data_IF_694616160738
#
_entry.id   IF_694616160738
#
_cell.length_a   1.000
_cell.length_b   1.000
_cell.length_c   1.000
_cell.angle_alpha   90.00
_cell.angle_beta   90.00
_cell.angle_gamma   90.00
#
_symmetry.space_group_name_H-M   'P 1'
#
loop_
_entity.id
_entity.type
_entity.pdbx_description
1 polymer ?
#
# COMPACT_ATOMS: atom_id res chain seq x y z
N UNK A 1 23.78 -19.15 14.39
CA UNK A 1 23.59 -18.55 15.72
C UNK A 1 24.68 -16.86 15.76
N UNK A 2 23.85 -15.85 15.24
CA UNK A 2 25.00 -14.69 15.50
C UNK A 2 24.95 -13.93 16.87
N UNK A 3 26.13 -13.68 16.59
CA UNK A 3 26.53 -12.94 18.13
C UNK A 3 25.66 -11.63 18.03
N UNK A 4 25.40 -10.99 19.50
CA UNK A 4 25.06 -9.67 19.35
C UNK A 4 26.36 -8.75 19.78
N UNK A 5 26.74 -8.36 18.88
CA UNK A 5 27.79 -7.54 18.91
C UNK A 5 27.43 -6.13 19.54
N UNK A 6 27.35 -5.85 20.97
CA UNK A 6 26.54 -4.80 21.77
C UNK A 6 27.46 -3.87 21.60
N UNK A 7 27.41 -2.81 21.38
CA UNK A 7 28.15 -0.79 21.38
C UNK A 7 28.64 -1.03 22.32
N UNK A 8 29.56 -0.86 22.46
CA UNK A 8 30.80 -0.64 23.71
C UNK A 8 31.34 0.56 23.46
N UNK A 9 30.85 1.26 24.10
CA UNK A 9 31.07 2.83 24.89
C UNK A 9 30.56 3.68 25.46
N UNK A 10 30.74 4.23 26.22
CA UNK A 10 29.77 4.58 27.52
C UNK A 10 28.76 6.06 27.70
N UNK A 11 28.93 6.59 26.41
CA UNK A 11 27.39 7.11 25.85
C UNK A 11 26.56 6.84 25.84
N UNK A 12 25.21 7.08 26.50
CA UNK A 12 24.22 7.06 26.57
C UNK A 12 23.06 7.34 25.22
N UNK A 13 23.49 5.91 24.27
CA UNK A 13 22.82 6.44 23.14
C UNK A 13 21.02 6.45 23.16
N UNK A 14 20.92 7.80 23.11
CA UNK A 14 19.49 7.86 23.67
C UNK A 14 18.18 6.96 22.11
N UNK A 15 17.67 6.40 23.18
CA UNK A 15 16.22 5.59 22.65
C UNK A 15 15.15 6.68 21.67
N UNK A 16 15.52 7.64 21.97
CA UNK A 16 14.67 8.74 21.30
C UNK A 16 15.25 9.20 19.78
N UNK A 17 16.41 8.55 19.47
CA UNK A 17 17.17 8.54 18.20
C UNK A 17 16.72 7.66 16.72
N UNK A 18 16.36 6.19 18.20
CA UNK A 18 15.82 5.18 17.05
C UNK A 18 14.43 5.73 16.53
N UNK A 19 13.86 5.72 18.15
CA UNK A 19 12.39 6.37 17.43
C UNK A 19 12.28 7.26 16.38
N UNK A 20 13.02 8.89 16.35
CA UNK A 20 13.23 9.87 15.38
C UNK A 20 13.31 9.00 14.48
N UNK A 21 14.59 8.36 13.87
CA UNK A 21 14.31 7.48 12.73
C UNK A 21 13.83 6.54 11.91
N UNK A 22 12.75 5.83 13.09
CA UNK A 22 12.00 4.72 12.44
C UNK A 22 10.58 6.09 11.92
N UNK A 23 10.36 7.08 12.60
CA UNK A 23 9.22 8.30 11.83
C UNK A 23 9.23 8.55 11.01
N UNK A 24 10.04 9.30 10.36
CA UNK A 24 10.20 9.92 9.55
C UNK A 24 10.06 9.19 7.73
N UNK A 25 10.33 7.86 7.71
CA UNK A 25 10.56 7.41 6.66
C UNK A 25 9.29 6.52 5.71
N UNK A 26 7.92 6.79 6.47
CA UNK A 26 6.52 6.70 5.60
C UNK A 26 6.12 7.60 5.03
N UNK A 27 5.93 8.31 3.99
CA UNK A 27 4.70 9.06 3.68
C UNK A 27 3.46 7.97 3.36
N UNK A 28 2.56 8.06 4.14
CA UNK A 28 1.18 7.38 3.63
C UNK A 28 0.72 6.90 2.33
N UNK A 29 0.28 5.92 2.05
CA UNK A 29 -0.13 5.30 0.99
C UNK A 29 -1.59 6.15 0.79
N UNK A 30 -1.81 7.11 -0.43
CA UNK A 30 -2.73 7.97 -0.68
C UNK A 30 -3.94 7.53 -1.37
N UNK A 31 -3.38 6.34 -2.08
CA UNK A 31 -3.80 6.01 -3.59
C UNK A 31 -3.93 4.29 -3.75
N UNK A 32 -4.44 3.42 -3.95
CA UNK A 32 -4.43 1.97 -4.79
C UNK A 32 -4.48 2.44 -6.09
N UNK A 33 -3.31 2.34 -7.17
CA UNK A 33 -2.89 2.37 -8.35
C UNK A 33 -3.51 1.12 -8.91
N UNK A 34 -4.44 0.69 -9.74
CA UNK A 34 -4.80 -0.33 -10.42
C UNK A 34 -4.45 -0.04 -11.99
N UNK A 35 -3.13 -1.01 -12.68
CA UNK A 35 -3.08 -0.77 -13.83
C UNK A 35 -2.73 -1.53 -14.62
N UNK A 36 -3.48 -1.52 -16.24
CA UNK A 36 -3.56 -2.17 -17.16
C UNK A 36 -4.15 -3.66 -17.02
N UNK A 37 -5.35 -3.42 -16.06
CA UNK A 37 -6.17 -4.42 -15.58
C UNK A 37 -7.08 -5.53 -16.71
N UNK A 38 -6.82 -6.76 -16.97
CA UNK A 38 -7.44 -7.88 -17.83
C UNK A 38 -8.51 -8.65 -17.92
N UNK A 39 -8.49 -8.80 -16.32
CA UNK A 39 -9.17 -9.42 -15.96
C UNK A 39 -10.53 -10.04 -16.13
N UNK A 40 -10.93 -10.96 -16.97
CA UNK A 40 -12.28 -11.11 -17.96
C UNK A 40 -12.55 -10.39 -19.17
N UNK A 41 -13.00 -9.12 -18.67
CA UNK A 41 -13.63 -8.19 -19.79
C UNK A 41 -12.93 -6.79 -19.64
N UNK A 42 -12.03 -6.77 -18.35
CA UNK A 42 -11.47 -5.58 -18.88
C UNK A 42 -10.61 -5.23 -19.48
N UNK A 43 -10.79 -3.86 -20.27
CA UNK A 43 -9.61 -3.87 -21.64
C UNK A 43 -8.53 -2.88 -21.36
N UNK A 44 -7.60 -3.47 -20.14
CA UNK A 44 -6.62 -2.88 -19.82
C UNK A 44 -6.94 -1.52 -19.30
N UNK A 45 -7.47 -1.36 -17.85
CA UNK A 45 -8.20 -0.47 -17.80
C UNK A 45 -7.06 0.00 -16.31
N UNK A 46 -6.72 0.96 -16.26
CA UNK A 46 -5.83 1.98 -15.47
C UNK A 46 -6.48 2.91 -14.74
N UNK A 47 -6.64 3.00 -13.34
CA UNK A 47 -7.29 3.80 -11.94
C UNK A 47 -6.92 3.92 -11.00
N UNK A 48 -6.87 4.98 -10.60
CA UNK A 48 -6.04 5.42 -9.37
C UNK A 48 -7.71 5.42 -8.14
N UNK A 49 -7.12 4.87 -7.25
CA UNK A 49 -8.44 4.52 -5.72
C UNK A 49 -7.90 4.96 -4.82
N UNK A 50 -8.55 6.59 -4.20
CA UNK A 50 -8.04 7.39 -2.97
C UNK A 50 -8.31 6.26 -2.08
N UNK A 51 -7.36 6.14 -0.89
CA UNK A 51 -7.29 5.40 0.48
C UNK A 51 -7.92 6.09 1.58
N UNK A 52 -8.56 5.75 2.32
CA UNK A 52 -9.17 5.86 3.64
C UNK A 52 -10.69 6.81 3.23
N UNK A 53 -11.42 6.26 1.68
CA UNK A 53 -12.43 6.79 1.53
C UNK A 53 -13.57 5.90 1.32
N UNK A 54 -14.49 6.09 1.41
CA UNK A 54 -16.06 5.29 0.62
C UNK A 54 -15.62 5.39 -0.97
N UNK A 55 -15.34 4.99 -2.04
CA UNK A 55 -15.69 4.44 -3.56
C UNK A 55 -16.58 3.95 -3.81
N UNK A 56 -17.50 4.58 -4.61
CA UNK A 56 -18.50 3.10 -5.16
C UNK A 56 -18.13 3.38 -6.86
N UNK A 57 -17.63 2.10 -7.21
CA UNK A 57 -18.11 1.48 -8.66
C UNK A 57 -18.80 1.65 -9.14
N UNK A 58 -19.75 2.01 -10.11
CA UNK A 58 -21.24 1.91 -10.70
C UNK A 58 -21.19 1.82 -12.36
N UNK A 59 -22.14 1.79 -13.16
CA UNK A 59 -22.23 1.26 -14.79
C UNK A 59 -23.19 0.77 -14.49
N UNK A 60 -23.26 0.43 -16.24
CA UNK A 60 -24.81 -0.81 -16.91
C UNK A 60 -23.91 -2.02 -16.55
N UNK A 61 -25.18 -3.12 -16.71
CA UNK A 61 -24.64 -4.73 -16.26
C UNK A 61 -23.71 -4.94 -17.32
N UNK A 62 -22.91 -6.08 -17.01
CA UNK A 62 -21.46 -6.40 -17.63
C UNK A 62 -20.19 -5.47 -18.25
N UNK A 63 -20.22 -4.35 -17.63
CA UNK A 63 -19.42 -3.16 -17.84
C UNK A 63 -17.94 -3.55 -16.86
N UNK A 64 -18.18 -4.64 -16.59
CA UNK A 64 -16.27 -4.95 -15.97
C UNK A 64 -16.38 -4.80 -14.45
N UNK A 65 -17.17 -4.17 -13.85
CA UNK A 65 -17.10 -3.60 -12.30
C UNK A 65 -16.63 -4.76 -11.16
N UNK A 66 -17.95 -5.74 -11.52
CA UNK A 66 -17.31 -7.03 -10.48
C UNK A 66 -15.42 -7.02 -10.75
N UNK A 67 -15.18 -6.90 -11.60
CA UNK A 67 -13.68 -8.02 -12.01
C UNK A 67 -13.08 -6.94 -12.06
N UNK A 68 -13.29 -5.73 -12.15
CA UNK A 68 -12.40 -4.59 -11.09
C UNK A 68 -12.48 -4.65 -9.57
N UNK A 69 -13.60 -4.52 -9.30
CA UNK A 69 -13.76 -4.75 -7.78
C UNK A 69 -13.17 -5.92 -6.84
N UNK A 70 -13.41 -7.08 -7.12
CA UNK A 70 -13.63 -8.30 -6.82
C UNK A 70 -12.38 -9.54 -7.08
N UNK A 71 -12.09 -8.69 -8.49
CA UNK A 71 -11.02 -10.03 -9.38
C UNK A 71 -10.44 -9.30 -9.57
N UNK A 72 -10.15 -7.94 -9.46
CA UNK A 72 -8.82 -7.21 -9.39
C UNK A 72 -7.70 -6.55 -8.29
N UNK A 73 -9.41 -5.74 -7.51
CA UNK A 73 -8.65 -5.48 -6.46
C UNK A 73 -8.82 -6.17 -4.81
N UNK A 74 -9.35 -6.86 -4.65
CA UNK A 74 -9.28 -8.17 -3.96
C UNK A 74 -9.04 -9.12 -3.28
N UNK A 75 -8.63 -10.10 -4.80
CA UNK A 75 -8.59 -11.25 -5.06
C UNK A 75 -7.05 -11.61 -4.11
#
# INVERSE_FOLDING_TARGET
>A
MADGTQPHSGEPVSYESYEKQGRERFEPIREIRVRGAREHNLKAVDVDIPRDRLVVITGLSGSGKSSLAFDTIFA
#
